data_IF_076724892938
#
_entry.id   IF_076724892938
#
_cell.length_a   1.000
_cell.length_b   1.000
_cell.length_c   1.000
_cell.angle_alpha   90.00
_cell.angle_beta   90.00
_cell.angle_gamma   90.00
#
_symmetry.space_group_name_H-M   'P 1'
#
loop_
_entity.id
_entity.type
_entity.pdbx_description
1 polymer ?
#
# COMPACT_ATOMS: atom_id res chain seq x y z
N UNK A 1 41.97 29.20 -1.79
CA UNK A 1 40.65 28.80 -2.26
C UNK A 1 40.83 28.48 -3.36
N UNK A 2 40.32 27.05 -3.57
CA UNK A 2 40.30 26.40 -5.03
C UNK A 2 39.26 25.69 -4.67
N UNK A 3 38.08 25.59 -4.59
CA UNK A 3 36.60 25.05 -4.74
C UNK A 3 36.90 23.78 -5.35
N UNK A 4 36.82 22.41 -4.16
CA UNK A 4 36.83 21.05 -4.67
C UNK A 4 35.38 20.74 -4.95
N UNK A 5 35.39 21.32 -6.24
CA UNK A 5 34.19 20.83 -7.51
C UNK A 5 34.07 19.16 -7.57
N UNK A 6 33.20 18.69 -6.52
CA UNK A 6 32.45 17.55 -7.37
C UNK A 6 32.96 15.64 -7.05
N UNK A 7 32.54 15.37 -5.51
CA UNK A 7 32.09 14.57 -5.04
C UNK A 7 31.05 13.81 -5.08
N UNK A 8 30.30 13.79 -5.75
CA UNK A 8 29.27 12.67 -6.11
C UNK A 8 29.18 12.90 -8.00
N UNK A 9 29.30 11.83 -8.60
CA UNK A 9 29.05 11.01 -9.79
C UNK A 9 27.43 11.14 -9.28
N UNK A 10 26.59 12.16 -9.59
CA UNK A 10 25.22 11.68 -9.34
C UNK A 10 24.78 10.81 -10.54
N UNK A 11 24.41 9.74 -10.76
CA UNK A 11 23.81 8.73 -11.54
C UNK A 11 23.41 9.46 -12.80
N UNK A 12 23.87 9.72 -14.00
CA UNK A 12 23.80 10.16 -15.31
C UNK A 12 22.02 10.45 -15.90
N UNK A 13 21.38 9.86 -14.95
CA UNK A 13 19.62 9.69 -14.77
C UNK A 13 18.85 10.15 -14.03
N UNK A 14 19.76 10.87 -12.81
CA UNK A 14 19.13 11.44 -11.78
C UNK A 14 18.77 12.73 -12.31
N UNK A 15 17.24 13.03 -12.31
CA UNK A 15 16.71 14.21 -13.03
C UNK A 15 15.95 13.71 -14.13
N UNK A 16 16.32 13.22 -15.26
CA UNK A 16 15.79 12.69 -16.02
C UNK A 16 14.35 11.77 -16.63
N UNK A 17 13.54 12.10 -16.77
CA UNK A 17 12.08 11.60 -17.16
C UNK A 17 12.31 10.38 -17.52
N UNK A 18 11.20 9.48 -17.79
CA UNK A 18 11.37 7.58 -18.38
C UNK A 18 11.42 8.22 -19.73
N UNK A 19 11.11 8.80 -20.58
CA UNK A 19 11.22 9.36 -21.90
C UNK A 19 12.24 9.84 -22.16
N UNK A 20 12.71 10.48 -21.63
CA UNK A 20 14.46 10.95 -22.39
C UNK A 20 15.33 10.05 -21.88
N UNK A 21 15.45 9.63 -20.82
CA UNK A 21 16.21 8.20 -20.74
C UNK A 21 15.81 7.19 -21.60
N UNK A 22 15.21 6.81 -22.25
CA UNK A 22 14.87 5.86 -23.67
C UNK A 22 15.00 6.68 -25.01
N UNK A 23 14.99 8.44 -24.86
CA UNK A 23 15.31 8.85 -25.74
C UNK A 23 17.29 8.84 -25.95
N UNK A 24 17.73 8.92 -24.75
CA UNK A 24 19.49 9.03 -24.55
C UNK A 24 19.72 7.47 -25.49
N UNK A 25 19.45 6.22 -24.78
CA UNK A 25 19.67 5.08 -24.99
C UNK A 25 19.92 5.14 -26.74
N UNK A 26 18.55 5.50 -27.36
CA UNK A 26 18.18 5.55 -28.61
C UNK A 26 19.23 6.50 -29.47
N UNK A 27 19.87 7.46 -28.62
CA UNK A 27 21.07 8.68 -29.66
C UNK A 27 21.93 8.41 -29.19
N UNK A 28 22.63 7.87 -28.03
CA UNK A 28 24.15 7.02 -27.73
C UNK A 28 23.74 5.64 -28.15
N UNK A 29 22.83 4.81 -29.25
CA UNK A 29 23.33 3.57 -30.14
C UNK A 29 23.50 2.34 -28.75
N UNK A 30 22.86 2.81 -27.60
CA UNK A 30 23.58 1.43 -27.16
C UNK A 30 22.56 0.45 -26.89
N UNK A 31 23.41 -0.60 -27.28
CA UNK A 31 22.79 -2.04 -27.49
C UNK A 31 24.19 -3.17 -27.69
N UNK A 32 23.21 -3.90 -26.62
CA UNK A 32 24.02 -5.55 -26.19
C UNK A 32 23.90 -6.69 -27.39
N UNK A 33 24.71 -7.45 -28.02
CA UNK A 33 24.28 -8.46 -28.96
C UNK A 33 25.29 -9.47 -28.46
N UNK A 34 24.94 -10.22 -27.60
CA UNK A 34 25.83 -11.79 -27.18
C UNK A 34 25.09 -13.31 -27.65
N UNK A 35 25.44 -13.78 -28.56
CA UNK A 35 24.73 -14.66 -29.31
C UNK A 35 25.89 -15.68 -28.36
N UNK A 36 25.42 -16.88 -28.25
CA UNK A 36 26.00 -17.89 -27.56
C UNK A 36 27.72 -18.25 -27.70
N UNK A 37 28.34 -18.27 -28.65
CA UNK A 37 29.57 -18.20 -29.15
C UNK A 37 30.49 -16.73 -28.93
N UNK A 38 29.76 -15.56 -28.66
CA UNK A 38 30.55 -14.22 -28.08
C UNK A 38 30.70 -14.62 -27.10
N UNK A 39 29.36 -15.13 -26.14
CA UNK A 39 29.29 -14.89 -24.53
C UNK A 39 30.42 -16.23 -24.47
N UNK A 40 30.48 -17.23 -24.62
CA UNK A 40 31.82 -17.96 -24.76
C UNK A 40 33.17 -17.55 -24.73
N UNK A 41 33.18 -16.58 -26.01
CA UNK A 41 34.79 -15.63 -26.15
C UNK A 41 34.91 -14.93 -24.78
N UNK A 42 33.82 -14.45 -24.34
CA UNK A 42 33.22 -13.38 -23.31
C UNK A 42 33.88 -14.14 -22.07
N UNK A 43 33.55 -15.10 -21.70
CA UNK A 43 34.01 -16.34 -20.65
C UNK A 43 35.49 -16.58 -20.49
N UNK A 44 35.91 -16.85 -21.83
CA UNK A 44 37.37 -17.43 -21.90
C UNK A 44 38.18 -16.28 -22.20
N UNK A 45 38.09 -15.19 -22.13
CA UNK A 45 38.62 -13.47 -21.82
C UNK A 45 38.77 -13.66 -20.84
N UNK A 46 38.01 -13.84 -20.01
CA UNK A 46 37.82 -13.42 -18.37
C UNK A 46 39.07 -14.89 -17.71
N UNK A 47 38.83 -16.00 -18.14
CA UNK A 47 39.24 -17.24 -17.03
C UNK A 47 41.12 -16.84 -17.91
N UNK A 48 41.15 -16.41 -19.29
CA UNK A 48 42.65 -15.81 -18.97
C UNK A 48 43.01 -14.70 -19.05
N UNK A 49 42.23 -13.37 -18.32
CA UNK A 49 42.48 -11.93 -17.21
C UNK A 49 42.39 -12.79 -15.58
N UNK A 50 42.30 -13.99 -15.03
CA UNK A 50 42.74 -14.24 -14.19
C UNK A 50 44.05 -14.42 -13.94
N UNK A 51 45.22 -15.26 -14.92
CA UNK A 51 46.47 -15.24 -14.91
C UNK A 51 47.03 -13.85 -14.96
N UNK A 52 46.63 -12.99 -16.47
CA UNK A 52 47.18 -12.19 -16.64
C UNK A 52 46.56 -11.02 -16.36
N UNK A 53 46.78 -9.97 -15.67
CA UNK A 53 45.89 -8.45 -15.91
C UNK A 53 45.57 -7.93 -17.29
N UNK A 54 46.00 -7.89 -18.18
CA UNK A 54 46.58 -7.19 -19.47
C UNK A 54 46.58 -8.08 -20.68
N UNK A 55 45.45 -8.59 -21.18
CA UNK A 55 45.57 -9.37 -22.89
C UNK A 55 46.38 -8.96 -23.63
N UNK A 56 47.37 -9.37 -24.14
CA UNK A 56 47.79 -8.80 -26.15
C UNK A 56 46.64 -9.10 -26.88
N UNK A 57 47.08 -8.94 -28.00
CA UNK A 57 45.89 -9.31 -29.20
C UNK A 57 46.39 -10.58 -29.29
N UNK A 58 47.50 -11.00 -29.21
CA UNK A 58 47.70 -12.73 -29.84
C UNK A 58 46.96 -13.10 -28.97
N UNK A 59 47.00 -13.41 -27.73
CA UNK A 59 46.40 -13.65 -26.45
C UNK A 59 44.71 -13.74 -26.64
N UNK A 60 44.05 -12.70 -27.29
CA UNK A 60 42.41 -13.12 -27.64
C UNK A 60 42.28 -13.99 -28.97
N UNK A 61 43.43 -13.44 -29.85
CA UNK A 61 42.97 -14.86 -31.18
C UNK A 61 43.16 -16.09 -30.60
N UNK A 62 44.03 -15.91 -29.66
CA UNK A 62 44.41 -18.08 -29.25
C UNK A 62 42.96 -18.40 -28.28
N UNK A 63 42.51 -17.38 -27.54
CA UNK A 63 41.20 -17.65 -26.89
C UNK A 63 39.84 -17.95 -28.24
N UNK A 64 40.03 -17.06 -28.47
CA UNK A 64 38.94 -16.73 -30.00
C UNK A 64 38.98 -18.32 -30.77
N UNK A 65 40.33 -18.60 -30.94
CA UNK A 65 40.63 -20.18 -31.57
C UNK A 65 39.56 -21.41 -30.56
N UNK A 66 40.42 -21.71 -29.47
CA UNK A 66 39.30 -22.43 -28.42
C UNK A 66 38.16 -22.05 -28.92
N UNK A 67 37.34 -21.24 -28.60
CA UNK A 67 36.00 -20.77 -28.91
C UNK A 67 35.47 -21.28 -30.62
N UNK A 68 36.51 -21.21 -31.43
CA UNK A 68 35.56 -21.32 -32.76
C UNK A 68 35.81 -23.00 -33.05
N UNK A 69 37.45 -23.58 -32.47
CA UNK A 69 37.17 -25.15 -32.17
C UNK A 69 36.37 -26.03 -31.42
N UNK A 70 35.67 -25.00 -29.91
CA UNK A 70 34.45 -25.77 -29.73
C UNK A 70 32.76 -25.46 -30.27
N UNK A 71 32.99 -24.75 -31.07
CA UNK A 71 31.53 -24.31 -32.04
C UNK A 71 31.96 -24.63 -33.58
N UNK A 72 32.52 -25.74 -33.82
CA UNK A 72 32.89 -26.39 -35.08
C UNK A 72 33.25 -25.45 -36.25
N UNK A 73 33.93 -23.99 -35.91
CA UNK A 73 33.75 -23.21 -37.46
C UNK A 73 35.09 -23.46 -38.01
N UNK A 74 35.49 -22.68 -39.28
CA UNK A 74 36.41 -23.13 -40.10
C UNK A 74 37.31 -22.48 -39.56
N UNK A 75 38.58 -22.85 -39.89
CA UNK A 75 39.94 -22.16 -39.03
C UNK A 75 40.45 -21.19 -40.61
N UNK A 76 40.13 -21.05 -41.96
CA UNK A 76 41.04 -20.51 -42.79
C UNK A 76 40.15 -19.14 -42.38
N UNK A 77 39.03 -18.40 -41.81
CA UNK A 77 38.81 -17.28 -41.49
C UNK A 77 38.76 -17.19 -40.01
N UNK A 78 39.50 -17.38 -39.53
CA UNK A 78 40.07 -17.50 -37.64
C UNK A 78 39.92 -16.57 -37.49
N UNK A 79 41.25 -15.70 -37.99
CA UNK A 79 41.81 -14.68 -37.82
C UNK A 79 41.12 -13.50 -37.59
N UNK A 80 40.00 -12.89 -39.19
CA UNK A 80 38.96 -12.15 -39.55
C UNK A 80 37.97 -12.70 -38.62
N UNK A 81 37.53 -13.44 -38.53
CA UNK A 81 36.56 -13.82 -37.30
C UNK A 81 36.84 -12.90 -35.95
N UNK A 82 37.86 -13.34 -35.65
CA UNK A 82 38.48 -13.42 -34.03
C UNK A 82 38.07 -11.38 -33.88
N UNK A 83 38.86 -10.80 -35.14
CA UNK A 83 39.03 -9.25 -35.09
C UNK A 83 37.58 -8.91 -35.39
N UNK A 84 37.08 -9.14 -35.68
CA UNK A 84 35.40 -9.06 -36.01
C UNK A 84 35.06 -9.21 -34.62
N UNK A 85 34.99 -10.53 -33.76
CA UNK A 85 34.86 -10.40 -32.47
C UNK A 85 35.48 -9.16 -31.41
N UNK A 86 36.67 -9.33 -31.50
CA UNK A 86 36.93 -8.55 -30.43
C UNK A 86 36.51 -6.61 -30.87
N UNK A 87 36.60 -6.18 -32.12
CA UNK A 87 36.31 -4.81 -32.35
C UNK A 87 34.33 -5.01 -31.96
N UNK A 88 33.86 -6.43 -32.13
CA UNK A 88 32.40 -5.92 -31.66
C UNK A 88 32.03 -5.64 -30.27
N UNK A 89 32.74 -6.39 -29.63
CA UNK A 89 32.77 -6.57 -28.02
C UNK A 89 33.76 -4.90 -27.35
N UNK A 90 34.53 -4.37 -28.25
CA UNK A 90 34.96 -3.20 -28.04
C UNK A 90 33.64 -2.29 -28.22
N UNK A 91 33.23 -2.31 -29.34
CA UNK A 91 31.66 -1.46 -30.28
C UNK A 91 30.77 -1.67 -28.69
N UNK A 92 30.17 -2.74 -28.03
CA UNK A 92 29.42 -2.95 -27.07
C UNK A 92 29.93 -2.50 -25.29
N UNK A 93 31.40 -1.88 -25.53
CA UNK A 93 31.53 -1.40 -24.47
C UNK A 93 31.87 -2.51 -23.59
N UNK A 94 32.27 -4.13 -24.05
CA UNK A 94 32.26 -5.02 -23.00
C UNK A 94 34.10 -5.57 -23.03
N UNK A 95 34.84 -4.97 -23.69
CA UNK A 95 35.78 -5.07 -23.99
C UNK A 95 36.58 -3.63 -23.89
N UNK A 96 37.76 -2.92 -23.20
CA UNK A 96 38.67 -1.95 -23.57
C UNK A 96 39.73 -1.91 -23.74
N UNK A 97 40.05 -1.15 -25.39
CA UNK A 97 41.38 -1.49 -25.99
C UNK A 97 42.02 0.14 -25.46
N UNK A 98 43.70 -0.45 -25.04
CA UNK A 98 44.61 0.51 -24.55
C UNK A 98 45.68 0.39 -25.63
N UNK A 99 46.23 1.80 -25.98
CA UNK A 99 47.46 1.46 -26.77
C UNK A 99 48.65 2.18 -25.99
N UNK A 100 49.64 1.05 -25.83
CA UNK A 100 50.73 0.68 -24.91
C UNK A 100 52.09 2.08 -25.81
N UNK A 101 52.20 2.26 -27.23
CA UNK A 101 52.88 2.85 -27.93
C UNK A 101 52.46 3.15 -29.43
N UNK A 102 52.64 4.33 -29.87
CA UNK A 102 52.52 4.67 -31.37
C UNK A 102 53.18 4.12 -32.31
N UNK A 103 54.46 3.79 -31.78
CA UNK A 103 55.61 3.25 -32.51
C UNK A 103 55.41 1.68 -32.82
N UNK A 104 55.20 0.85 -31.92
CA UNK A 104 54.66 -0.72 -32.09
C UNK A 104 53.99 -0.96 -31.86
N UNK A 105 52.97 -0.31 -32.24
CA UNK A 105 51.46 -1.06 -32.23
C UNK A 105 50.79 -1.91 -31.37
N UNK A 106 51.84 -1.96 -30.42
CA UNK A 106 50.63 -3.30 -29.41
C UNK A 106 50.03 -2.50 -28.64
N UNK A 107 48.56 -3.46 -28.83
CA UNK A 107 47.42 -3.16 -28.25
C UNK A 107 47.35 -4.55 -26.76
N UNK A 108 46.59 -3.29 -25.64
CA UNK A 108 46.14 -4.08 -24.73
C UNK A 108 45.07 -3.88 -24.52
N UNK A 109 44.32 -5.62 -23.56
CA UNK A 109 43.18 -5.38 -23.96
C UNK A 109 42.87 -5.86 -22.32
N UNK A 110 41.21 -5.26 -21.80
CA UNK A 110 40.92 -5.36 -20.51
C UNK A 110 39.25 -5.40 -20.33
N UNK A 111 38.55 -6.24 -19.73
CA UNK A 111 37.71 -6.63 -19.78
C UNK A 111 37.01 -4.96 -19.21
N UNK A 112 35.67 -4.82 -19.41
CA UNK A 112 35.30 -3.47 -18.63
C UNK A 112 34.47 -3.98 -17.58
N UNK A 113 33.88 -3.23 -16.68
CA UNK A 113 33.14 -3.57 -15.38
C UNK A 113 31.69 -4.58 -15.90
N UNK A 114 31.32 -3.88 -17.20
CA UNK A 114 29.78 -5.01 -18.13
C UNK A 114 30.45 -5.95 -18.08
N UNK A 115 31.41 -6.49 -19.15
CA UNK A 115 31.87 -7.25 -19.11
C UNK A 115 32.31 -8.05 -18.17
N UNK A 116 33.16 -8.12 -17.13
CA UNK A 116 33.12 -8.23 -15.66
C UNK A 116 32.00 -8.99 -15.34
N UNK A 117 30.94 -8.17 -14.97
CA UNK A 117 29.66 -8.39 -14.40
C UNK A 117 28.74 -9.31 -15.15
N UNK A 118 28.66 -9.43 -16.30
CA UNK A 118 27.95 -10.34 -17.17
C UNK A 118 28.97 -11.38 -17.53
N UNK A 119 30.46 -11.60 -17.18
CA UNK A 119 30.49 -13.65 -16.74
C UNK A 119 30.55 -13.57 -15.81
N UNK A 120 30.47 -13.00 -14.71
CA UNK A 120 30.69 -13.50 -13.25
C UNK A 120 29.55 -13.71 -12.91
N UNK A 121 27.61 -12.92 -13.95
CA UNK A 121 26.91 -13.77 -13.29
C UNK A 121 26.24 -14.92 -14.12
N UNK A 122 27.37 -15.24 -14.79
CA UNK A 122 27.36 -16.90 -15.32
C UNK A 122 28.22 -17.66 -14.90
N UNK A 123 29.20 -17.24 -14.43
CA UNK A 123 30.56 -18.15 -13.67
C UNK A 123 30.24 -18.70 -12.20
N UNK A 124 29.41 -17.21 -11.66
CA UNK A 124 29.38 -17.30 -10.09
C UNK A 124 27.59 -17.53 -10.24
N UNK A 125 27.62 -19.21 -10.01
CA UNK A 125 26.70 -19.85 -10.05
C UNK A 125 26.38 -20.25 -8.32
N UNK A 126 26.50 -18.70 -7.92
CA UNK A 126 26.01 -18.36 -6.24
C UNK A 126 25.20 -19.33 -5.59
N UNK A 127 25.47 -20.59 -4.72
CA UNK A 127 24.80 -20.86 -3.65
C UNK A 127 24.54 -19.92 -2.36
N UNK A 128 23.45 -19.46 -2.58
CA UNK A 128 22.87 -18.47 -1.43
C UNK A 128 23.19 -19.27 -0.05
N UNK A 129 23.95 -18.47 0.80
CA UNK A 129 24.61 -18.75 2.13
C UNK A 129 23.48 -17.37 2.59
N UNK A 130 23.11 -18.48 3.96
CA UNK A 130 22.53 -17.58 5.01
C UNK A 130 23.90 -16.90 5.88
N UNK A 131 24.42 -17.94 5.68
CA UNK A 131 26.01 -17.06 6.65
C UNK A 131 25.98 -15.67 5.82
N UNK A 132 26.46 -15.69 4.26
CA UNK A 132 26.58 -14.52 3.86
C UNK A 132 25.89 -13.00 3.89
N UNK A 133 24.37 -13.32 4.24
CA UNK A 133 23.57 -12.43 4.58
C UNK A 133 23.61 -11.63 5.66
N UNK A 134 24.20 -12.83 6.68
CA UNK A 134 24.14 -12.91 8.41
C UNK A 134 25.21 -11.68 8.58
N UNK A 135 26.30 -12.00 7.53
CA UNK A 135 27.41 -11.15 7.94
C UNK A 135 27.13 -9.42 7.37
N UNK A 136 26.48 -9.59 5.68
CA UNK A 136 26.55 -8.38 5.08
C UNK A 136 25.28 -7.13 6.42
N UNK A 137 24.02 -8.08 6.69
CA UNK A 137 23.17 -7.90 7.93
C UNK A 137 24.47 -6.99 9.53
N UNK A 138 25.10 -7.68 9.74
CA UNK A 138 26.17 -7.43 10.78
C UNK A 138 27.12 -5.95 10.82
N UNK A 139 27.29 -6.05 9.30
CA UNK A 139 28.40 -5.07 8.94
C UNK A 139 27.23 -3.65 8.27
N UNK A 140 26.13 -4.34 7.80
CA UNK A 140 25.23 -2.82 7.76
C UNK A 140 25.14 -2.53 9.00
N UNK A 141 24.54 -2.76 9.84
CA UNK A 141 24.83 -2.85 11.45
C UNK A 141 25.63 -2.35 12.33
N UNK A 142 26.61 -2.55 12.32
CA UNK A 142 28.04 -2.05 12.18
C UNK A 142 28.22 -0.65 12.04
N UNK A 143 28.17 -0.25 10.78
CA UNK A 143 28.21 0.65 9.80
C UNK A 143 27.64 1.92 10.08
N UNK A 144 26.09 1.38 10.26
CA UNK A 144 24.94 2.36 10.84
C UNK A 144 25.16 2.75 12.54
N UNK A 145 25.40 2.48 13.26
CA UNK A 145 25.94 2.74 14.81
C UNK A 145 27.05 3.64 14.87
N UNK A 146 28.12 3.35 14.03
CA UNK A 146 29.08 4.87 13.92
C UNK A 146 28.57 5.22 13.12
N UNK A 147 27.87 5.57 12.08
CA UNK A 147 26.75 6.88 10.62
C UNK A 147 25.94 7.72 12.46
N UNK A 148 25.37 6.77 13.25
CA UNK A 148 24.08 7.43 14.14
C UNK A 148 25.10 8.22 14.91
N UNK A 149 26.45 7.14 16.12
CA UNK A 149 27.24 7.85 16.89
C UNK A 149 27.63 9.03 16.49
N UNK A 150 28.57 9.30 15.09
CA UNK A 150 28.86 10.39 14.41
C UNK A 150 27.58 11.73 14.63
N UNK A 151 26.51 10.93 14.37
CA UNK A 151 25.30 11.92 13.69
C UNK A 151 24.83 12.87 14.95
N UNK A 152 24.98 12.18 16.36
CA UNK A 152 24.82 12.83 17.50
C UNK A 152 25.34 13.46 18.24
N UNK A 153 27.23 12.92 17.78
CA UNK A 153 28.05 14.02 17.99
C UNK A 153 28.38 15.35 17.69
N UNK A 154 28.03 15.39 16.64
CA UNK A 154 28.33 16.16 15.39
C UNK A 154 27.57 17.47 15.12
N UNK A 155 28.02 18.36 15.15
CA UNK A 155 26.98 19.98 15.16
C UNK A 155 27.45 20.92 14.23
N UNK A 156 28.80 20.66 13.67
CA UNK A 156 28.82 21.14 12.45
C UNK A 156 29.18 20.54 10.90
N UNK A 157 28.54 21.45 9.97
CA UNK A 157 27.85 20.65 8.62
C UNK A 157 28.80 20.03 8.08
N UNK A 158 30.43 20.83 7.84
CA UNK A 158 31.47 20.16 7.98
C UNK A 158 32.08 18.62 8.31
N UNK A 159 31.56 18.88 9.60
CA UNK A 159 31.53 17.10 10.11
C UNK A 159 31.07 16.36 9.57
N UNK A 160 29.43 16.95 8.91
CA UNK A 160 28.65 15.70 8.69
C UNK A 160 28.53 15.26 7.17
N UNK A 161 29.30 16.02 6.59
CA UNK A 161 29.93 15.91 5.65
C UNK A 161 31.23 15.17 5.17
N UNK A 162 31.86 14.92 6.35
CA UNK A 162 33.25 14.16 6.57
C UNK A 162 32.89 12.67 7.18
N UNK A 163 31.98 12.80 8.26
CA UNK A 163 31.80 11.93 9.12
C UNK A 163 30.15 10.99 8.88
N UNK A 164 29.45 11.48 8.58
CA UNK A 164 27.79 10.92 8.64
C UNK A 164 27.85 10.85 6.92
N UNK A 165 28.00 11.79 5.75
CA UNK A 165 27.72 11.45 4.69
C UNK A 165 28.08 10.21 3.56
N UNK A 166 29.44 10.30 3.99
CA UNK A 166 30.21 9.47 3.21
C UNK A 166 29.95 7.67 3.93
N UNK A 167 29.35 7.51 4.88
CA UNK A 167 29.02 6.44 5.10
C UNK A 167 27.70 5.85 4.79
N UNK A 168 26.64 6.64 5.08
CA UNK A 168 25.77 6.93 4.36
C UNK A 168 25.51 6.16 3.15
N UNK A 169 26.24 7.30 2.12
CA UNK A 169 26.48 7.32 0.90
C UNK A 169 27.21 6.04 0.30
N UNK A 170 28.43 5.50 0.61
CA UNK A 170 29.29 4.76 0.00
C UNK A 170 29.22 3.21 0.68
N UNK A 171 29.19 3.23 1.93
CA UNK A 171 29.03 1.81 2.70
C UNK A 171 27.85 1.15 3.04
N UNK A 172 26.63 1.94 3.61
CA UNK A 172 25.31 1.73 3.69
C UNK A 172 24.84 1.37 2.12
N UNK A 173 24.44 2.25 1.42
CA UNK A 173 24.31 2.00 0.03
C UNK A 173 24.46 0.80 -0.51
N UNK A 174 26.23 0.67 -0.61
CA UNK A 174 26.60 -0.41 -0.76
C UNK A 174 26.19 -1.87 -0.20
N UNK A 175 26.10 -1.47 1.13
CA UNK A 175 26.10 -2.55 2.01
C UNK A 175 24.51 -3.51 1.46
N UNK A 176 23.72 -2.62 0.91
CA UNK A 176 22.10 -2.66 0.92
C UNK A 176 21.90 -3.34 0.02
N UNK A 177 22.80 -2.60 -1.62
CA UNK A 177 22.85 -3.68 -2.96
C UNK A 177 22.99 -4.90 -2.74
N UNK A 178 24.30 -4.98 -2.01
CA UNK A 178 24.94 -6.31 -1.75
C UNK A 178 23.95 -7.25 -1.34
N UNK A 179 22.78 -6.92 -0.26
CA UNK A 179 22.08 -7.71 0.31
C UNK A 179 21.13 -7.62 -1.06
N UNK A 180 20.33 -6.69 -1.60
CA UNK A 180 19.64 -6.92 -2.45
C UNK A 180 19.82 -7.82 -3.70
N UNK A 181 20.89 -7.99 -3.78
CA UNK A 181 21.62 -8.86 -4.93
C UNK A 181 21.59 -10.10 -4.41
N UNK A 182 21.87 -10.26 -3.56
CA UNK A 182 21.78 -11.95 -2.74
C UNK A 182 20.85 -12.07 -2.60
N UNK A 183 19.44 -11.55 -2.63
CA UNK A 183 18.19 -11.72 -2.44
C UNK A 183 17.53 -12.04 -3.85
N UNK A 184 18.42 -11.81 -5.13
CA UNK A 184 17.39 -11.39 -6.06
C UNK A 184 18.31 -13.11 -7.04
N UNK A 185 19.57 -13.31 -5.99
CA UNK A 185 20.21 -14.69 -6.67
C UNK A 185 19.34 -15.74 -5.74
N UNK A 186 18.69 -15.19 -4.44
CA UNK A 186 17.29 -15.99 -4.16
C UNK A 186 16.37 -16.60 -5.05
N UNK A 187 15.81 -15.93 -5.56
CA UNK A 187 15.17 -16.25 -7.08
C UNK A 187 15.39 -17.23 -7.65
N UNK A 188 16.71 -16.80 -8.03
CA UNK A 188 16.92 -17.65 -9.18
C UNK A 188 17.32 -18.55 -8.66
N UNK A 189 17.53 -19.06 -7.70
CA UNK A 189 17.95 -20.31 -6.73
C UNK A 189 16.32 -21.27 -6.84
N UNK A 190 15.57 -20.40 -6.52
CA UNK A 190 14.16 -21.34 -6.76
C UNK A 190 13.58 -21.28 -7.46
N UNK A 191 14.26 -20.91 -8.61
CA UNK A 191 13.13 -21.01 -10.07
C UNK A 191 14.41 -22.30 -11.17
N UNK A 192 15.35 -22.35 -10.70
CA UNK A 192 16.31 -23.86 -10.59
C UNK A 192 15.64 -24.81 -10.13
N UNK A 193 15.36 -24.84 -8.82
CA UNK A 193 14.76 -25.70 -7.87
C UNK A 193 13.50 -25.85 -8.18
N UNK A 194 12.45 -25.22 -8.96
CA UNK A 194 11.11 -25.61 -9.97
C UNK A 194 11.61 -26.59 -10.70
N UNK A 195 12.32 -25.57 -11.46
CA UNK A 195 12.93 -26.54 -13.20
C UNK A 195 12.97 -28.59 -12.63
N UNK A 196 13.96 -28.38 -11.39
CA UNK A 196 14.31 -29.73 -11.11
C UNK A 196 12.99 -30.17 -10.08
N UNK A 197 12.31 -30.06 -9.52
CA UNK A 197 11.33 -30.59 -9.00
C UNK A 197 10.11 -31.01 -10.52
N UNK A 198 9.98 -30.00 -11.52
CA UNK A 198 9.69 -30.55 -12.65
C UNK A 198 9.78 -31.45 -13.72
N UNK A 199 11.74 -31.79 -13.71
CA UNK A 199 12.29 -32.38 -14.39
C UNK A 199 11.55 -33.59 -13.43
N UNK A 200 12.16 -34.14 -12.61
CA UNK A 200 12.07 -35.02 -11.66
C UNK A 200 10.60 -35.69 -11.64
N UNK A 201 9.68 -34.89 -11.44
CA UNK A 201 8.34 -35.34 -11.72
C UNK A 201 7.87 -35.90 -12.94
N UNK A 202 8.67 -35.11 -14.31
CA UNK A 202 8.61 -35.59 -15.80
C UNK A 202 9.04 -37.34 -16.17
N UNK A 203 10.36 -37.20 -15.53
CA UNK A 203 11.42 -38.88 -15.51
C UNK A 203 10.14 -39.91 -14.68
N UNK A 204 10.78 -39.54 -13.20
CA UNK A 204 10.46 -40.77 -12.63
C UNK A 204 9.71 -40.72 -11.50
N UNK A 205 8.17 -40.14 -11.30
CA UNK A 205 7.30 -39.08 -10.68
C UNK A 205 7.09 -39.90 -9.27
N UNK A 206 7.67 -41.43 -8.85
CA UNK A 206 7.24 -42.00 -7.67
C UNK A 206 8.22 -42.17 -6.94
N UNK A 207 9.26 -42.76 -7.58
CA UNK A 207 10.85 -42.22 -6.90
C UNK A 207 10.97 -41.04 -6.15
N UNK A 208 10.89 -39.73 -7.29
CA UNK A 208 10.46 -38.46 -7.43
C UNK A 208 10.09 -37.53 -6.35
N UNK A 209 9.31 -38.30 -5.67
CA UNK A 209 8.55 -37.65 -4.36
C UNK A 209 9.40 -37.41 -3.31
N UNK A 210 10.25 -38.20 -2.93
CA UNK A 210 10.71 -38.13 -1.88
C UNK A 210 12.06 -37.05 -2.18
N UNK A 211 12.53 -37.17 -3.58
CA UNK A 211 13.60 -35.59 -3.32
C UNK A 211 12.99 -34.59 -3.95
N UNK A 212 11.64 -34.02 -4.35
CA UNK A 212 10.98 -33.24 -4.17
C UNK A 212 10.65 -32.44 -3.39
N UNK A 213 10.21 -33.36 -2.04
CA UNK A 213 9.35 -33.29 -0.50
C UNK A 213 11.09 -32.96 0.18
N UNK A 214 12.14 -33.25 -0.18
CA UNK A 214 13.40 -32.68 0.13
C UNK A 214 13.84 -31.71 -0.17
N UNK A 215 13.75 -31.44 -1.58
CA UNK A 215 14.50 -29.68 -1.74
C UNK A 215 13.13 -28.96 -1.64
N UNK A 216 11.72 -29.22 -1.21
CA UNK A 216 10.83 -28.02 -0.74
C UNK A 216 11.32 -27.78 0.51
N UNK A 217 11.57 -28.62 1.15
CA UNK A 217 11.45 -28.73 2.48
C UNK A 217 13.13 -27.84 3.12
N UNK A 218 14.17 -27.92 2.39
CA UNK A 218 15.45 -27.38 2.32
C UNK A 218 15.43 -25.96 1.60
N UNK A 219 14.76 -25.83 0.42
CA UNK A 219 14.49 -24.56 0.28
C UNK A 219 13.36 -23.78 0.97
N UNK A 220 12.73 -24.29 1.52
CA UNK A 220 11.74 -23.60 2.92
C UNK A 220 11.80 -23.18 3.95
N UNK A 221 13.15 -23.62 4.24
CA UNK A 221 13.80 -23.41 5.57
C UNK A 221 15.00 -22.95 5.45
N UNK A 222 15.61 -22.48 4.27
CA UNK A 222 16.64 -21.50 4.13
C UNK A 222 16.24 -20.10 3.97
N UNK A 223 14.62 -20.13 3.36
CA UNK A 223 13.74 -19.20 2.98
C UNK A 223 13.47 -18.20 4.45
N UNK A 224 13.24 -19.10 5.28
CA UNK A 224 12.48 -19.19 6.56
C UNK A 224 13.83 -18.21 7.36
N UNK A 225 15.14 -19.29 7.69
CA UNK A 225 16.17 -18.40 8.05
C UNK A 225 16.68 -17.49 7.67
N UNK A 226 16.84 -17.07 6.23
CA UNK A 226 17.23 -16.06 5.82
C UNK A 226 16.06 -14.78 6.50
N UNK A 227 14.46 -14.71 6.49
CA UNK A 227 13.79 -13.85 6.39
C UNK A 227 13.78 -13.34 7.73
N UNK A 228 14.18 -14.50 8.80
CA UNK A 228 13.97 -14.45 10.37
C UNK A 228 15.44 -13.43 10.66
N UNK A 229 16.79 -13.72 9.73
CA UNK A 229 17.98 -12.81 10.24
C UNK A 229 17.31 -11.30 9.42
N UNK A 230 16.98 -11.26 8.68
CA UNK A 230 16.12 -10.07 8.00
C UNK A 230 15.61 -9.28 8.95
N UNK A 231 14.36 -9.71 9.47
CA UNK A 231 13.50 -8.88 10.22
C UNK A 231 14.32 -9.13 11.79
N UNK A 232 15.17 -10.06 11.97
CA UNK A 232 15.55 -9.77 13.67
C UNK A 232 16.55 -8.43 13.23
N UNK A 233 17.07 -8.01 12.09
CA UNK A 233 18.40 -6.84 12.23
C UNK A 233 17.42 -5.35 11.38
N UNK A 234 16.33 -5.85 10.81
CA UNK A 234 15.44 -4.70 9.97
C UNK A 234 15.12 -3.56 10.84
N UNK A 235 14.29 -4.14 12.00
CA UNK A 235 14.53 -3.12 13.28
C UNK A 235 15.07 -2.14 13.57
N UNK A 236 16.22 -2.47 14.17
CA UNK A 236 17.27 -2.09 15.12
C UNK A 236 17.91 -0.88 13.30
N UNK A 237 17.74 -1.54 12.38
CA UNK A 237 18.34 -0.37 11.50
C UNK A 237 17.58 0.44 10.76
N UNK A 238 15.99 0.41 10.66
CA UNK A 238 14.79 1.66 10.45
C UNK A 238 15.04 2.26 11.97
N UNK A 239 15.29 1.68 13.06
CA UNK A 239 15.62 3.13 14.28
C UNK A 239 16.76 3.68 14.27
N UNK A 240 17.71 3.42 14.12
CA UNK A 240 19.31 3.68 13.64
C UNK A 240 19.08 4.83 12.81
N UNK A 241 18.77 4.14 11.23
CA UNK A 241 18.28 5.86 9.92
C UNK A 241 17.32 6.69 10.85
N UNK A 242 16.28 6.29 11.50
CA UNK A 242 15.56 7.56 12.07
C UNK A 242 15.99 8.21 13.17
N UNK A 243 17.15 7.55 13.83
CA UNK A 243 17.67 8.77 14.97
C UNK A 243 18.50 9.28 14.13
N UNK A 244 18.92 8.77 12.71
CA UNK A 244 20.09 9.83 12.00
C UNK A 244 19.54 11.07 11.29
N UNK A 245 18.27 10.47 10.87
CA UNK A 245 17.04 11.33 10.49
C UNK A 245 16.30 12.67 11.48
N UNK A 246 16.21 11.94 12.82
CA UNK A 246 15.52 13.32 13.65
C UNK A 246 16.44 14.31 13.99
N UNK A 247 18.12 13.72 14.27
CA UNK A 247 19.18 14.65 13.96
C UNK A 247 19.56 15.43 13.38
N UNK A 248 19.35 15.22 11.61
CA UNK A 248 18.74 16.23 10.52
C UNK A 248 17.90 16.97 10.61
N UNK A 249 16.88 16.83 11.25
CA UNK A 249 15.46 17.63 10.85
C UNK A 249 15.51 19.10 12.00
N UNK A 250 15.34 19.68 10.91
CA UNK A 250 15.13 21.25 10.92
C UNK A 250 16.48 21.76 10.84
N UNK A 251 17.24 21.51 10.40
CA UNK A 251 18.91 21.79 9.85
C UNK A 251 18.75 22.20 8.38
N UNK A 252 18.11 23.14 8.09
CA UNK A 252 18.03 23.61 6.70
C UNK A 252 19.64 23.21 5.41
N UNK A 253 20.07 23.31 5.87
CA UNK A 253 21.58 23.01 5.47
C UNK A 253 22.01 21.18 4.92
N UNK A 254 21.39 20.64 6.34
CA UNK A 254 21.17 18.87 5.73
C UNK A 254 20.45 18.08 5.04
N UNK A 255 19.36 19.14 4.35
CA UNK A 255 18.17 18.37 3.18
C UNK A 255 18.82 17.46 2.51
N UNK A 256 20.10 17.18 2.13
CA UNK A 256 20.32 16.17 0.83
C UNK A 256 20.87 14.82 2.26
N UNK A 257 21.13 15.25 3.65
CA UNK A 257 20.87 13.97 4.76
C UNK A 257 19.57 13.49 5.00
N UNK A 258 18.36 14.00 4.92
CA UNK A 258 17.22 13.57 5.09
C UNK A 258 16.90 13.11 3.97
N UNK A 259 16.95 13.23 2.66
CA UNK A 259 16.14 12.21 1.55
C UNK A 259 17.50 11.77 1.52
N UNK A 260 18.41 11.02 1.99
CA UNK A 260 19.16 9.98 1.88
C UNK A 260 18.84 9.17 2.27
N UNK A 261 18.65 9.36 3.96
CA UNK A 261 18.11 8.63 4.94
C UNK A 261 16.71 8.12 4.91
N UNK A 262 15.65 8.94 3.95
CA UNK A 262 14.17 8.35 3.95
C UNK A 262 14.27 7.44 2.73
N UNK A 263 15.45 7.74 1.67
CA UNK A 263 16.24 6.83 0.52
C UNK A 263 16.03 5.31 1.07
N UNK A 264 17.04 5.19 2.10
CA UNK A 264 17.73 4.46 2.46
C UNK A 264 16.48 3.48 3.20
N UNK A 265 15.80 3.84 4.07
CA UNK A 265 14.64 3.63 4.85
C UNK A 265 13.79 3.13 3.91
N UNK A 266 13.15 3.32 2.84
CA UNK A 266 12.49 3.21 1.86
C UNK A 266 13.11 1.61 0.97
N UNK A 267 14.32 1.56 1.03
CA UNK A 267 15.20 0.57 0.26
C UNK A 267 14.93 -0.55 0.97
N UNK A 268 14.75 -0.51 2.26
CA UNK A 268 15.36 -1.65 3.55
C UNK A 268 13.61 -2.20 4.09
N UNK A 269 12.56 -1.42 3.48
CA UNK A 269 11.12 -1.62 3.59
C UNK A 269 10.87 -2.59 2.63
N UNK A 270 11.75 -2.47 0.76
CA UNK A 270 11.42 -3.11 0.00
C UNK A 270 12.72 -4.54 0.24
N UNK A 271 13.31 -4.41 0.84
CA UNK A 271 14.06 -5.70 1.22
C UNK A 271 13.23 -6.22 2.05
N UNK A 272 12.85 -5.85 2.77
CA UNK A 272 12.61 -6.90 4.32
C UNK A 272 10.83 -7.29 3.74
N UNK A 273 10.16 -6.79 2.97
CA UNK A 273 8.46 -6.70 2.42
C UNK A 273 9.30 -7.57 1.08
N UNK A 274 9.98 -7.81 0.52
CA UNK A 274 10.37 -8.58 -0.72
C UNK A 274 10.84 -10.37 -0.29
N UNK A 275 11.06 -10.04 0.96
CA UNK A 275 11.99 -11.51 1.66
C UNK A 275 10.42 -12.06 2.23
N UNK A 276 9.25 -11.34 2.80
CA UNK A 276 8.23 -12.15 3.33
C UNK A 276 7.06 -12.78 1.68
N UNK A 277 7.53 -11.83 0.97
CA UNK A 277 6.29 -12.23 -0.22
C UNK A 277 7.07 -13.14 -1.15
N UNK A 278 8.17 -13.27 -1.09
CA UNK A 278 9.36 -14.69 -1.49
C UNK A 278 8.44 -16.14 -0.39
N UNK A 279 8.38 -16.22 0.74
CA UNK A 279 7.89 -17.13 1.71
C UNK A 279 6.65 -17.41 1.43
N UNK A 280 5.53 -16.27 0.95
CA UNK A 280 4.23 -16.60 0.75
C UNK A 280 4.45 -17.40 -0.91
N UNK A 281 4.90 -16.96 -1.83
CA UNK A 281 5.06 -17.41 -2.79
C UNK A 281 5.31 -18.71 -2.82
N UNK A 282 6.43 -19.10 -2.35
CA UNK A 282 7.16 -20.28 -2.11
C UNK A 282 6.11 -21.45 -1.23
N UNK A 283 5.58 -21.23 -0.09
CA UNK A 283 4.29 -21.64 0.34
C UNK A 283 3.45 -21.97 -0.28
N UNK A 284 2.59 -20.89 -1.56
CA UNK A 284 1.63 -21.61 -2.47
C UNK A 284 2.04 -22.74 -3.28
N UNK A 285 3.55 -22.09 -3.84
CA UNK A 285 3.74 -23.40 -4.78
C UNK A 285 3.96 -25.05 -4.18
N UNK A 286 4.75 -24.87 -3.05
CA UNK A 286 4.42 -26.08 -2.27
C UNK A 286 3.28 -26.59 -1.69
N UNK A 287 3.06 -26.01 -1.53
CA UNK A 287 0.99 -26.43 -1.57
C UNK A 287 0.48 -26.94 -2.65
N UNK A 288 0.51 -26.18 -4.01
CA UNK A 288 0.45 -26.77 -5.58
C UNK A 288 1.68 -28.21 -6.14
N UNK A 289 2.04 -28.11 -5.50
CA UNK A 289 3.27 -29.61 -5.74
C UNK A 289 2.49 -30.53 -4.92
N UNK A 290 2.04 -30.66 -3.62
CA UNK A 290 1.42 -31.40 -2.54
C UNK A 290 0.08 -32.00 -3.52
N UNK A 291 -0.84 -31.14 -3.96
CA UNK A 291 -2.02 -30.94 -4.25
C UNK A 291 -1.79 -31.94 -6.00
N UNK A 292 -0.79 -31.49 -6.59
CA UNK A 292 -0.29 -32.54 -7.99
C UNK A 292 -0.11 -34.08 -7.35
N UNK A 293 0.80 -33.74 -6.64
CA UNK A 293 0.98 -35.49 -6.15
C UNK A 293 0.06 -36.11 -5.50
N UNK A 294 -0.91 -35.66 -4.95
CA UNK A 294 -2.42 -36.10 -4.37
C UNK A 294 -3.22 -36.82 -5.94
N UNK A 295 -3.04 -35.50 -6.84
CA UNK A 295 -4.38 -35.29 -7.47
C UNK A 295 -4.29 -35.93 -9.31
N UNK A 296 -2.75 -36.01 -9.64
CA UNK A 296 -2.23 -36.20 -10.32
C UNK A 296 -1.15 -38.05 -10.45
N UNK A 297 -0.62 -37.82 -9.33
CA UNK A 297 0.74 -39.04 -8.99
C UNK A 297 -0.75 -40.05 -8.49
N UNK A 298 -0.81 -39.55 -7.44
CA UNK A 298 -1.49 -41.21 -6.77
C UNK A 298 -3.04 -41.29 -7.29
N UNK A 299 -3.59 -40.36 -8.28
CA UNK A 299 -4.66 -41.03 -8.96
C UNK A 299 -3.86 -42.19 -10.21
N UNK A 300 -3.06 -41.69 -10.64
CA UNK A 300 -2.60 -42.33 -11.88
C UNK A 300 -0.63 -43.28 -11.55
N UNK A 301 -1.23 -43.49 -10.80
CA UNK A 301 0.52 -44.46 -9.87
C UNK A 301 1.22 -44.64 -11.24
N UNK A 302 0.74 -45.41 -12.22
CA UNK A 302 1.33 -45.85 -13.45
C UNK A 302 1.55 -45.07 -14.63
N UNK A 303 1.17 -43.66 -14.43
CA UNK A 303 1.34 -43.09 -15.56
C UNK A 303 0.00 -43.27 -17.19
N UNK A 304 -0.39 -44.34 -16.74
CA UNK A 304 -1.42 -45.03 -17.69
C UNK A 304 -2.56 -44.27 -18.33
N UNK A 305 -3.53 -43.65 -17.49
CA UNK A 305 -4.27 -42.19 -17.70
C UNK A 305 -4.18 -41.38 -18.37
N UNK A 306 -3.23 -40.43 -18.02
CA UNK A 306 -2.72 -39.63 -18.71
C UNK A 306 -1.59 -39.97 -19.97
N UNK A 307 -1.21 -41.27 -20.18
CA UNK A 307 -0.64 -41.15 -21.56
C UNK A 307 -1.17 -41.53 -22.42
N UNK A 308 -2.72 -42.68 -22.09
CA UNK A 308 -3.88 -42.49 -22.95
C UNK A 308 -4.39 -41.63 -23.06
N UNK A 309 -4.54 -41.22 -22.56
CA UNK A 309 -5.84 -39.17 -22.93
C UNK A 309 -4.61 -38.55 -23.73
N UNK A 310 -3.28 -38.65 -22.90
CA UNK A 310 -2.15 -38.02 -24.44
C UNK A 310 -2.80 -38.28 -25.90
N UNK A 311 -2.88 -39.89 -26.04
CA UNK A 311 -3.59 -40.45 -27.24
C UNK A 311 -4.41 -40.27 -27.64
N UNK A 312 -5.23 -40.47 -27.27
CA UNK A 312 -6.52 -40.43 -27.60
C UNK A 312 -7.08 -38.89 -27.89
N UNK A 313 -6.11 -37.76 -27.13
CA UNK A 313 -6.51 -36.46 -27.73
C UNK A 313 -5.89 -36.33 -29.19
N UNK A 314 -4.69 -37.31 -29.46
CA UNK A 314 -4.06 -37.67 -31.06
C UNK A 314 -4.65 -37.84 -31.92
N UNK A 315 -5.82 -39.17 -31.54
CA UNK A 315 -6.81 -39.55 -32.15
C UNK A 315 -8.40 -39.21 -31.92
N UNK A 316 -8.17 -37.58 -31.25
CA UNK A 316 -9.64 -36.85 -31.28
C UNK A 316 -10.29 -37.41 -32.54
N UNK A 317 -10.10 -36.82 -33.65
CA UNK A 317 -10.74 -37.28 -34.91
C UNK A 317 -11.02 -38.44 -35.49
N UNK A 318 -10.77 -39.40 -35.12
CA UNK A 318 -11.43 -40.88 -35.29
C UNK A 318 -12.32 -40.85 -34.02
N UNK A 319 -12.56 -40.23 -32.84
CA UNK A 319 -13.15 -40.89 -31.92
C UNK A 319 -14.03 -39.61 -31.57
N UNK A 320 -14.84 -38.89 -31.69
CA UNK A 320 -15.78 -37.55 -31.48
C UNK A 320 -16.53 -38.01 -30.56
N UNK A 321 -15.97 -38.32 -29.53
CA UNK A 321 -17.25 -37.82 -28.46
C UNK A 321 -16.98 -36.83 -27.49
N UNK A 322 -18.26 -36.94 -27.05
CA UNK A 322 -18.74 -35.33 -26.11
C UNK A 322 -18.80 -35.27 -24.72
N UNK A 323 -18.22 -34.55 -23.49
CA UNK A 323 -19.02 -34.80 -22.63
C UNK A 323 -20.43 -34.53 -22.65
N UNK A 324 -21.44 -35.12 -21.81
CA UNK A 324 -22.85 -34.27 -21.49
C UNK A 324 -22.76 -33.44 -20.15
N UNK A 325 -22.88 -32.22 -20.64
CA UNK A 325 -22.75 -31.34 -19.22
C UNK A 325 -24.67 -30.68 -18.71
N UNK A 326 -24.89 -30.83 -17.64
CA UNK A 326 -26.08 -30.61 -17.34
C UNK A 326 -26.28 -29.08 -17.62
N UNK A 327 -27.55 -28.92 -18.70
CA UNK A 327 -27.77 -27.29 -19.39
C UNK A 327 -29.02 -27.35 -18.59
N UNK A 328 -29.03 -26.66 -17.94
CA UNK A 328 -30.74 -26.26 -16.95
C UNK A 328 -31.19 -24.78 -17.80
N UNK A 329 -32.23 -24.51 -18.40
CA UNK A 329 -32.82 -23.42 -19.21
C UNK A 329 -32.56 -22.59 -18.21
N UNK A 330 -31.81 -21.77 -18.61
CA UNK A 330 -32.02 -19.97 -17.72
C UNK A 330 -33.37 -19.39 -17.23
N UNK A 331 -33.31 -18.90 -16.05
CA UNK A 331 -34.41 -18.25 -15.71
C UNK A 331 -35.13 -17.06 -16.82
N UNK A 332 -36.20 -17.25 -17.69
CA UNK A 332 -36.19 -16.08 -18.42
C UNK A 332 -37.13 -14.99 -17.54
N UNK A 333 -36.28 -14.34 -17.31
CA UNK A 333 -36.78 -12.52 -16.84
C UNK A 333 -37.47 -12.09 -17.39
N UNK A 334 -38.86 -11.18 -17.47
CA UNK A 334 -39.49 -10.01 -17.47
C UNK A 334 -37.94 -8.94 -17.75
N UNK A 335 -37.84 -8.31 -18.78
CA UNK A 335 -36.87 -7.13 -18.62
C UNK A 335 -37.71 -5.94 -17.64
N UNK A 336 -36.55 -5.57 -16.70
CA UNK A 336 -37.20 -4.38 -15.87
C UNK A 336 -38.07 -3.08 -16.76
N UNK A 337 -39.05 -2.88 -16.64
CA UNK A 337 -39.84 -1.59 -17.40
C UNK A 337 -39.30 -0.68 -16.92
N UNK A 338 -38.71 -0.01 -15.97
CA UNK A 338 -38.74 0.64 -15.00
C UNK A 338 -37.49 1.53 -15.75
N UNK A 339 -36.58 1.23 -15.97
CA UNK A 339 -35.22 1.51 -16.47
C UNK A 339 -35.75 2.46 -18.28
N UNK A 340 -37.10 2.20 -19.18
CA UNK A 340 -37.19 2.50 -20.59
C UNK A 340 -38.43 3.57 -21.04
N UNK A 341 -39.32 3.95 -19.67
CA UNK A 341 -40.40 4.78 -20.37
C UNK A 341 -40.87 6.12 -20.00
N UNK A 342 -40.23 6.19 -18.54
CA UNK A 342 -40.82 7.76 -18.05
C UNK A 342 -39.20 8.36 -17.65
N UNK A 343 -38.76 9.03 -19.15
CA UNK A 343 -37.90 10.37 -19.07
C UNK A 343 -38.10 11.41 -18.09
N UNK A 344 -39.50 11.52 -18.05
CA UNK A 344 -40.11 12.69 -17.41
C UNK A 344 -40.89 12.46 -16.11
N UNK A 345 -40.15 12.18 -14.59
CA UNK A 345 -41.08 12.47 -13.43
C UNK A 345 -41.44 13.76 -13.87
N UNK A 346 -43.00 13.67 -14.29
CA UNK A 346 -43.72 14.69 -14.11
C UNK A 346 -44.24 15.58 -12.42
N UNK A 347 -43.11 16.12 -12.25
CA UNK A 347 -43.48 16.98 -10.67
C UNK A 347 -44.81 17.69 -10.96
N UNK A 348 -45.86 17.97 -10.31
CA UNK A 348 -46.89 18.81 -10.42
C UNK A 348 -46.31 19.88 -9.57
N UNK A 349 -46.85 21.55 -10.44
CA UNK A 349 -46.67 22.48 -10.19
C UNK A 349 -47.15 22.97 -8.72
N UNK A 350 -46.34 23.18 -7.66
CA UNK A 350 -46.66 23.93 -6.57
C UNK A 350 -47.19 25.01 -6.77
N UNK A 351 -48.39 25.76 -6.02
CA UNK A 351 -48.53 27.14 -6.60
C UNK A 351 -47.55 28.48 -5.91
N UNK A 352 -46.97 29.64 -6.41
CA UNK A 352 -45.66 29.97 -5.19
C UNK A 352 -46.06 31.10 -4.37
N UNK A 353 -47.90 31.15 -4.21
CA UNK A 353 -47.50 32.43 -3.67
C UNK A 353 -48.55 31.65 -1.64
N UNK A 354 -47.49 32.27 -0.62
CA UNK A 354 -47.92 31.73 0.98
C UNK A 354 -49.07 33.14 0.89
N UNK A 355 -50.08 32.90 0.85
CA UNK A 355 -51.04 33.91 1.61
C UNK A 355 -50.97 33.77 3.25
N UNK A 356 -50.86 34.63 3.88
CA UNK A 356 -50.45 35.19 5.34
C UNK A 356 -52.29 35.00 5.93
N UNK A 357 -52.63 34.94 7.07
CA UNK A 357 -53.77 35.31 7.61
C UNK A 357 -53.43 35.65 9.57
N UNK A 358 -54.24 36.77 9.44
CA UNK A 358 -53.32 37.45 10.93
C UNK A 358 -54.72 37.07 11.48
N UNK A 359 -54.34 36.49 12.35
CA UNK A 359 -55.03 35.94 13.94
C UNK A 359 -55.05 37.11 14.60
N UNK A 360 -56.02 37.82 14.97
CA UNK A 360 -56.27 38.96 16.16
C UNK A 360 -56.34 38.14 17.75
N UNK A 361 -55.87 37.95 18.74
CA UNK A 361 -55.67 37.15 19.89
C UNK A 361 -56.59 38.00 20.98
N UNK A 362 -57.78 38.25 20.89
CA UNK A 362 -58.79 39.08 21.83
C UNK A 362 -58.70 38.63 23.02
N UNK A 363 -58.05 37.38 23.67
CA UNK A 363 -58.33 36.26 25.02
C UNK A 363 -57.12 37.71 25.88
N UNK A 364 -56.29 38.56 25.22
CA UNK A 364 -55.26 39.39 26.14
C UNK A 364 -55.92 40.54 26.59
N UNK A 365 -56.30 41.33 25.80
CA UNK A 365 -57.51 42.10 26.54
C UNK A 365 -58.25 41.80 27.54
N UNK A 366 -59.40 40.91 27.46
CA UNK A 366 -59.80 40.37 28.08
C UNK A 366 -58.99 40.13 29.57
N UNK A 367 -58.05 39.68 29.18
CA UNK A 367 -57.43 39.29 31.00
C UNK A 367 -56.87 40.88 31.36
N UNK A 368 -56.53 41.65 30.91
CA UNK A 368 -56.01 42.99 31.29
C UNK A 368 -57.66 43.72 32.25
N UNK A 369 -58.56 43.45 31.47
CA UNK A 369 -59.93 44.37 31.84
C UNK A 369 -60.51 43.52 33.20
N UNK A 370 -60.26 42.00 33.29
CA UNK A 370 -60.30 41.23 33.78
C UNK A 370 -59.49 41.58 35.83
N UNK A 371 -58.06 41.65 35.36
CA UNK A 371 -57.38 42.03 36.11
C UNK A 371 -57.64 43.37 36.63
N UNK A 372 -57.91 44.85 35.90
CA UNK A 372 -58.50 45.97 36.36
C UNK A 372 -59.56 45.51 37.51
N UNK A 373 -60.58 44.53 37.08
CA UNK A 373 -61.91 44.73 37.58
C UNK A 373 -61.56 43.95 39.09
N UNK A 374 -60.80 42.96 39.27
CA UNK A 374 -60.04 42.12 40.61
C UNK A 374 -59.44 42.89 41.37
N UNK A 375 -58.33 44.22 40.93
CA UNK A 375 -57.60 44.75 41.63
C UNK A 375 -58.55 45.72 42.55
N UNK A 376 -59.60 46.17 42.83
CA UNK A 376 -60.29 46.82 43.72
C UNK A 376 -60.36 46.09 45.02
N UNK A 377 -60.98 45.09 44.50
CA UNK A 377 -60.80 43.94 46.19
C UNK A 377 -59.50 43.68 46.92
N UNK A 378 -58.58 44.05 46.48
CA UNK A 378 -57.05 43.84 47.27
C UNK A 378 -56.99 45.70 47.52
N UNK A 379 -56.95 46.98 46.83
CA UNK A 379 -57.20 47.85 47.60
C UNK A 379 -58.21 48.37 48.78
N UNK A 380 -59.22 47.44 48.35
CA UNK A 380 -60.02 47.90 49.46
C UNK A 380 -60.08 46.76 50.55
N UNK A 381 -59.26 45.89 50.77
CA UNK A 381 -58.96 44.93 51.69
C UNK A 381 -60.82 43.85 51.88
N UNK A 382 -61.29 43.75 50.90
CA UNK A 382 -62.45 43.21 50.94
C UNK A 382 -62.44 41.27 50.48
N UNK A 383 -62.69 40.67 51.44
CA UNK A 383 -62.86 38.88 50.66
C UNK A 383 -63.35 39.06 49.35
N UNK A 384 -62.85 38.22 48.69
CA UNK A 384 -63.12 37.83 47.36
C UNK A 384 -63.74 36.25 47.24
N UNK A 385 -64.58 36.16 47.21
CA UNK A 385 -65.57 34.77 46.78
C UNK A 385 -65.90 34.78 45.33
N UNK A 386 -64.69 33.51 44.76
CA UNK A 386 -64.68 33.50 43.30
C UNK A 386 -66.05 33.25 42.90
N UNK A 387 -67.05 32.44 43.57
CA UNK A 387 -68.44 31.95 43.02
C UNK A 387 -69.82 33.45 42.96
N UNK A 388 -69.07 34.25 43.94
CA UNK A 388 -70.45 35.76 43.43
C UNK A 388 -69.49 36.98 42.80
N UNK A 389 -68.06 36.89 42.63
CA UNK A 389 -67.47 37.46 41.34
C UNK A 389 -67.58 37.33 39.85
N UNK A 390 -67.55 35.57 39.97
CA UNK A 390 -67.98 34.64 38.51
C UNK A 390 -69.46 35.42 38.46
N UNK A 391 -70.63 34.93 39.12
CA UNK A 391 -72.00 35.26 38.90
C UNK A 391 -72.30 36.54 38.83
N UNK A 392 -71.69 37.50 39.06
CA UNK A 392 -72.04 38.68 38.82
C UNK A 392 -70.86 39.46 37.36
N UNK A 393 -69.87 38.62 37.00
CA UNK A 393 -69.03 39.36 36.11
C UNK A 393 -69.77 37.91 34.64
N UNK A 394 -70.10 36.99 35.09
CA UNK A 394 -70.70 36.22 33.83
C UNK A 394 -71.90 36.43 33.40
N UNK A 395 -72.52 37.54 34.03
CA UNK A 395 -73.97 37.83 33.58
C UNK A 395 -73.86 39.01 31.85
N UNK A 396 -72.83 39.72 32.27
CA UNK A 396 -72.30 40.50 30.96
C UNK A 396 -71.57 39.86 29.92
N UNK A 397 -71.73 38.65 29.68
CA UNK A 397 -71.34 37.82 28.95
C UNK A 397 -72.14 36.77 28.42
N UNK A 398 -71.97 36.69 26.90
CA UNK A 398 -72.62 35.28 26.03
C UNK A 398 -72.39 33.99 26.72
N UNK A 399 -73.30 32.73 27.11
CA UNK A 399 -72.85 31.42 27.54
C UNK A 399 -72.21 30.88 26.92
N UNK A 400 -71.45 30.96 25.86
CA UNK A 400 -70.36 30.39 24.81
C UNK A 400 -68.72 30.70 24.96
N UNK A 401 -69.06 32.42 25.45
CA UNK A 401 -68.01 33.02 25.86
C UNK A 401 -67.39 32.62 27.55
N UNK A 402 -68.48 31.98 28.58
CA UNK A 402 -68.09 31.99 29.73
C UNK A 402 -67.08 30.88 30.17
N UNK A 403 -66.50 30.06 29.73
CA UNK A 403 -65.68 29.25 30.02
C UNK A 403 -64.50 30.09 29.71
N UNK A 404 -64.29 30.68 28.76
CA UNK A 404 -62.73 31.57 28.24
C UNK A 404 -62.83 32.47 29.45
N UNK A 405 -63.64 33.27 29.94
CA UNK A 405 -63.83 34.36 30.67
C UNK A 405 -63.53 33.56 32.12
N UNK A 406 -64.45 32.70 32.91
CA UNK A 406 -64.13 31.93 33.79
C UNK A 406 -62.67 31.21 33.88
N UNK A 407 -62.12 30.98 32.83
CA UNK A 407 -60.98 30.33 33.09
C UNK A 407 -59.85 31.61 33.38
N UNK A 408 -59.98 33.08 32.40
CA UNK A 408 -59.19 33.87 32.67
C UNK A 408 -59.33 34.70 34.21
N UNK A 409 -60.39 34.72 34.55
CA UNK A 409 -60.91 35.24 36.13
C UNK A 409 -60.47 34.37 37.13
N UNK A 410 -60.30 33.42 36.76
CA UNK A 410 -59.75 32.29 37.74
C UNK A 410 -58.46 32.47 38.54
N UNK A 411 -57.74 32.87 37.06
CA UNK A 411 -56.26 32.47 36.96
C UNK A 411 -55.44 34.06 37.35
N UNK A 412 -56.04 35.24 37.26
CA UNK A 412 -56.26 36.64 37.77
C UNK A 412 -56.50 36.31 38.84
N UNK A 413 -57.55 36.12 39.45
CA UNK A 413 -57.94 36.04 41.12
C UNK A 413 -56.71 35.94 41.75
N UNK A 414 -56.39 34.34 41.66
CA UNK A 414 -55.15 33.31 42.07
C UNK A 414 -54.02 34.22 42.28
N UNK A 415 -53.70 34.93 41.25
CA UNK A 415 -52.37 35.53 41.46
C UNK A 415 -52.53 37.09 41.99
N UNK A 416 -53.89 37.78 42.69
CA UNK A 416 -53.89 38.42 43.61
C UNK A 416 -53.61 38.30 44.93
N UNK A 417 -53.94 37.12 45.48
CA UNK A 417 -53.28 36.54 46.90
C UNK A 417 -54.27 35.14 47.17
N UNK A 418 -53.97 34.60 48.40
CA UNK A 418 -54.64 33.59 48.56
C UNK A 418 -55.09 33.34 49.94
N UNK A 419 -56.06 32.26 50.11
CA UNK A 419 -56.80 32.14 50.93
C UNK A 419 -56.02 31.78 52.97
N UNK A 420 -56.51 32.50 53.60
CA UNK A 420 -55.93 32.45 54.78
C UNK A 420 -56.47 30.99 55.68
N UNK A 421 -57.83 30.66 55.56
CA UNK A 421 -58.56 29.59 55.49
C UNK A 421 -58.16 28.53 54.79
N UNK A 422 -57.19 27.96 55.41
CA UNK A 422 -56.65 26.20 54.09
C UNK A 422 -56.48 25.40 55.79
N UNK A 423 -57.39 24.61 55.89
CA UNK A 423 -57.51 23.46 56.81
C UNK A 423 -56.75 22.44 55.93
N UNK A 424 -55.98 21.23 56.67
CA UNK A 424 -55.49 20.48 55.35
C UNK A 424 -56.39 19.60 55.89
N UNK A 425 -56.63 18.82 54.29
CA UNK A 425 -57.52 17.78 53.98
C UNK A 425 -58.97 18.22 53.74
N UNK A 426 -59.85 19.34 54.45
CA UNK A 426 -60.67 20.05 54.01
C UNK A 426 -60.70 20.46 52.54
N UNK A 427 -61.75 20.15 51.89
CA UNK A 427 -62.18 20.58 50.37
C UNK A 427 -63.37 21.97 50.40
N UNK A 428 -63.41 22.68 50.04
CA UNK A 428 -64.54 23.87 49.83
C UNK A 428 -65.71 23.45 48.92
N UNK A 429 -67.05 23.56 49.34
CA UNK A 429 -68.09 22.91 48.96
C UNK A 429 -68.65 23.47 47.04
N UNK A 430 -68.56 23.19 46.31
CA UNK A 430 -68.92 23.61 45.26
C UNK A 430 -70.36 24.46 45.08
N UNK A 431 -70.07 25.87 44.68
CA UNK A 431 -70.77 26.68 44.89
C UNK A 431 -71.18 27.17 43.15
N UNK A 432 -72.30 27.17 43.10
CA UNK A 432 -73.14 27.62 41.79
C UNK A 432 -72.67 28.93 41.47
N UNK A 433 -72.57 29.30 39.81
CA UNK A 433 -72.22 30.21 39.42
C UNK A 433 -73.19 31.03 38.52
N UNK A 434 -73.59 29.91 37.53
CA UNK A 434 -74.85 30.30 37.13
C UNK A 434 -76.30 29.26 36.94
N UNK A 435 -77.66 29.38 36.62
CA UNK A 435 -78.34 28.94 36.41
C UNK A 435 -78.47 27.22 35.29
N UNK A 436 -77.46 27.21 34.73
CA UNK A 436 -77.07 26.24 34.07
C UNK A 436 -76.71 25.23 34.06
N UNK A 437 -75.63 25.04 34.86
CA UNK A 437 -74.99 24.39 36.11
C UNK A 437 -73.50 24.39 36.29
N UNK A 438 -73.23 25.38 35.79
CA UNK A 438 -71.36 25.81 36.03
C UNK A 438 -71.24 25.68 37.62
N UNK A 439 -70.31 25.53 38.09
CA UNK A 439 -70.07 25.40 39.55
C UNK A 439 -68.57 25.54 39.94
N UNK A 440 -68.44 26.62 40.73
CA UNK A 440 -66.68 26.55 41.45
C UNK A 440 -66.46 26.02 42.88
N UNK A 441 -65.50 25.81 42.78
CA UNK A 441 -64.95 25.34 43.82
C UNK A 441 -63.79 26.18 44.33
N UNK A 442 -63.66 26.91 45.36
CA UNK A 442 -62.16 27.69 45.97
C UNK A 442 -62.99 27.81 47.45
N UNK A 443 -61.65 28.80 47.60
CA UNK A 443 -62.04 28.87 48.68
C UNK A 443 -62.04 30.69 48.75
N UNK A 444 -62.54 31.15 49.44
CA UNK A 444 -62.13 32.93 49.71
C UNK A 444 -60.88 33.76 49.99
N UNK A 445 -60.86 34.30 49.09
CA UNK A 445 -59.67 35.06 49.24
C UNK A 445 -59.13 36.09 49.83
N UNK A 446 -58.90 36.38 51.00
CA UNK A 446 -58.42 37.17 51.99
C UNK A 446 -57.27 38.09 52.30
N UNK A 447 -56.06 36.94 51.73
CA UNK A 447 -55.25 37.57 52.06
C UNK A 447 -54.66 38.23 50.76
N UNK A 448 -54.10 39.16 50.59
CA UNK A 448 -53.57 39.79 49.33
C UNK A 448 -52.23 40.24 49.03
#
# INVERSE_FOLDING_TARGET
>A
MTSTTRLSAEPAYAGRSLPDTVGWVRQEGLALQLPTDRLAFLVAIKTLAEEESDLGEAALHDAFGYVSQAFGQMDETASARANNAINDLIRQQLLARFTTDPVAGESLYRLSRLGIAIVDFFLDQRQVDSIKLSILLEHLAAELDKARTAALETNTREQWDAEVLPRLTFSLEETMERIDLTQRAMDEQQNKVKEEIAALLTQDWMDAIHSCEKLLRETGQTLRELQDTLDAAGHRLQEGLLNIQEAAQGRDDLFHVEELTHALQGRLDVITSWGQQCIELWSRYDRHVHKFIRTAIDMDKNRAFSQRLRESIRQFEQHNWLLRIAEEPRLLELRDETIAIHDEEVTGEVPAELEFQEVVDISAELAERIERHLVRYKEVGLPLDLAEVLREYLDDFPAHAHFDVTRLLVDQAVRLGHSSDLTPHAQPSWKPVNQHGSKVQAYVIDQY
#
